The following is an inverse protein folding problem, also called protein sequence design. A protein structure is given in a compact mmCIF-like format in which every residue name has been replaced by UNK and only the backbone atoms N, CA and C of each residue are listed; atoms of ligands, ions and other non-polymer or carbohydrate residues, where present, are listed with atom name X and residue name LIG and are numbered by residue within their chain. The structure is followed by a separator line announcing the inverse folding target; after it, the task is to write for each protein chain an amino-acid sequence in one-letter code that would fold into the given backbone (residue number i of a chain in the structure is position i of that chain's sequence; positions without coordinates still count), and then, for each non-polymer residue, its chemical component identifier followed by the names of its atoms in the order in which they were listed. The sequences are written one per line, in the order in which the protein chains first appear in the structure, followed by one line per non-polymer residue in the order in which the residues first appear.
data_IF_992747958011
#
_entry.id   IF_992747958011
#
_cell.length_a   1.000
_cell.length_b   1.000
_cell.length_c   1.000
_cell.angle_alpha   90.00
_cell.angle_beta   90.00
_cell.angle_gamma   90.00
#
_symmetry.space_group_name_H-M   'P 1'
#
loop_
_entity.id
_entity.type
_entity.pdbx_description
1 polymer ?
#
# COMPACT_ATOMS: atom_id res chain seq x y z
N UNK A 1 -12.60 43.83 64.60
CA UNK A 1 -13.23 42.66 64.58
C UNK A 1 -11.80 41.80 64.19
N UNK A 2 -11.74 40.61 63.88
CA UNK A 2 -10.96 39.54 63.43
C UNK A 2 -9.47 39.54 63.11
N UNK A 3 -8.63 39.07 63.51
CA UNK A 3 -8.02 37.70 63.73
C UNK A 3 -7.24 37.00 62.31
N UNK A 4 -6.12 36.98 63.04
CA UNK A 4 -5.12 36.10 62.07
C UNK A 4 -5.31 34.87 61.31
N UNK A 5 -4.64 34.46 60.22
CA UNK A 5 -4.65 33.26 59.23
C UNK A 5 -3.35 32.86 58.31
N UNK A 6 -2.36 32.62 59.41
CA UNK A 6 -1.10 31.74 58.67
C UNK A 6 -1.30 30.43 57.58
N UNK A 7 -0.87 31.16 56.54
CA UNK A 7 -1.31 30.25 55.25
C UNK A 7 -0.20 29.30 55.13
N UNK A 8 0.02 28.30 55.78
CA UNK A 8 0.74 26.83 55.56
C UNK A 8 0.37 26.29 54.20
N UNK A 9 1.49 26.47 52.93
CA UNK A 9 1.12 25.43 52.05
C UNK A 9 2.32 24.82 51.43
N UNK A 10 2.42 23.26 52.19
CA UNK A 10 2.92 21.91 51.89
C UNK A 10 3.69 22.10 50.59
N UNK A 11 5.21 22.03 50.71
CA UNK A 11 5.85 20.80 49.37
C UNK A 11 5.16 19.87 48.90
N UNK A 12 4.54 19.55 47.79
CA UNK A 12 4.21 18.25 47.44
C UNK A 12 5.26 17.94 46.79
N UNK A 13 5.85 16.43 47.28
CA UNK A 13 6.65 15.75 46.69
C UNK A 13 6.58 15.78 45.34
N UNK A 14 7.02 15.37 44.36
CA UNK A 14 6.53 14.92 42.71
C UNK A 14 8.00 13.66 43.18
N UNK A 15 7.46 12.43 43.75
CA UNK A 15 8.09 11.09 43.22
C UNK A 15 8.16 10.56 41.70
N UNK A 16 8.85 10.64 41.27
CA UNK A 16 9.15 10.31 39.42
C UNK A 16 8.35 8.96 39.50
N UNK A 17 7.75 8.93 38.82
CA UNK A 17 6.56 7.98 37.74
C UNK A 17 7.50 7.37 37.17
N UNK A 18 8.10 6.29 37.45
CA UNK A 18 8.88 5.51 36.48
C UNK A 18 7.59 5.14 35.23
N UNK A 19 7.57 5.88 33.81
CA UNK A 19 7.24 5.36 33.01
C UNK A 19 7.35 4.22 31.85
N UNK A 20 6.98 3.09 32.43
CA UNK A 20 7.64 2.20 31.50
C UNK A 20 7.22 2.28 29.94
N UNK A 21 8.09 2.25 29.21
CA UNK A 21 7.69 2.79 27.61
C UNK A 21 6.99 1.51 27.41
N UNK A 22 5.92 1.98 26.74
CA UNK A 22 5.00 1.14 25.69
C UNK A 22 5.95 -0.22 25.17
N UNK A 23 5.99 -1.05 25.09
CA UNK A 23 6.33 -2.40 24.24
C UNK A 23 4.94 -1.52 22.87
N UNK A 24 5.75 -1.31 22.09
CA UNK A 24 5.04 -1.12 20.63
C UNK A 24 4.90 -2.20 19.99
N UNK A 25 3.66 -3.22 20.45
CA UNK A 25 3.46 -4.13 19.21
C UNK A 25 2.85 -3.73 18.12
N UNK A 26 4.06 -3.44 17.00
CA UNK A 26 3.29 -3.11 15.96
C UNK A 26 2.63 -4.65 15.19
N UNK A 27 1.27 -4.49 15.40
CA UNK A 27 0.00 -5.44 14.68
C UNK A 27 0.64 -4.54 13.25
N UNK A 28 0.94 -5.55 11.93
CA UNK A 28 0.97 -5.49 10.75
C UNK A 28 0.19 -5.08 10.42
N UNK A 29 -0.41 -4.27 9.83
CA UNK A 29 -1.92 -3.17 9.62
C UNK A 29 -2.15 -4.30 8.45
N UNK A 30 -2.87 -5.63 8.76
CA UNK A 30 -3.28 -6.50 7.25
C UNK A 30 -4.16 -5.63 6.10
N UNK A 31 -3.37 -5.68 5.07
CA UNK A 31 -3.66 -5.09 3.48
C UNK A 31 -3.83 -6.21 2.77
N UNK A 32 -5.03 -6.15 1.71
CA UNK A 32 -5.19 -6.82 0.44
C UNK A 32 -4.88 -5.95 -0.69
N UNK A 33 -4.37 -6.79 -1.38
CA UNK A 33 -3.96 -5.91 -3.23
C UNK A 33 -4.59 -6.68 -3.92
N UNK A 34 -5.54 -6.24 -4.68
CA UNK A 34 -6.16 -6.73 -5.93
C UNK A 34 -5.30 -5.94 -6.92
N UNK A 35 -5.36 -6.98 -8.31
CA UNK A 35 -4.24 -6.29 -9.41
C UNK A 35 -5.57 -6.16 -10.57
N UNK A 36 -5.94 -5.28 -11.04
CA UNK A 36 -6.76 -4.75 -12.01
C UNK A 36 -6.20 -4.62 -13.39
N UNK A 37 -6.93 -5.20 -14.29
CA UNK A 37 -6.36 -5.15 -15.94
C UNK A 37 -7.58 -4.63 -16.92
N UNK A 38 -7.11 -3.94 -18.16
CA UNK A 38 -8.31 -3.79 -18.78
C UNK A 38 -8.58 -5.07 -19.90
N UNK A 39 -9.75 -5.73 -19.53
CA UNK A 39 -9.75 -6.94 -20.56
C UNK A 39 -10.41 -6.65 -21.77
N UNK A 40 -10.69 -5.41 -22.43
CA UNK A 40 -10.90 -4.68 -23.72
C UNK A 40 -9.59 -4.67 -23.84
N UNK A 41 -8.70 -4.71 -23.48
CA UNK A 41 -7.54 -4.49 -24.17
C UNK A 41 -7.00 -5.75 -24.99
N UNK A 42 -6.70 -6.42 -26.14
CA UNK A 42 -6.61 -7.24 -26.75
C UNK A 42 -5.10 -7.04 -26.44
N UNK A 43 -4.19 -8.73 -26.06
CA UNK A 43 -2.97 -8.76 -25.84
C UNK A 43 -2.53 -8.74 -27.16
N UNK A 44 -2.39 -7.92 -28.01
CA UNK A 44 -1.76 -7.68 -29.10
C UNK A 44 -0.11 -7.15 -28.93
N UNK A 45 0.91 -8.23 -30.20
CA UNK A 45 2.40 -8.09 -29.34
C UNK A 45 2.38 -6.67 -29.74
N UNK A 46 3.44 -6.15 -29.02
CA UNK A 46 4.01 -4.84 -28.88
C UNK A 46 2.98 -3.96 -28.77
N UNK A 47 1.45 -4.06 -27.90
CA UNK A 47 1.01 -3.30 -27.82
C UNK A 47 0.89 -3.73 -25.75
N UNK A 48 0.81 -2.44 -25.28
CA UNK A 48 0.80 -2.43 -23.77
C UNK A 48 -0.56 -2.47 -23.28
N UNK A 49 -0.44 -3.51 -22.31
CA UNK A 49 -1.93 -3.76 -21.38
C UNK A 49 -1.65 -3.33 -20.22
N UNK A 50 -2.85 -1.67 -20.05
CA UNK A 50 -2.59 -1.14 -18.45
C UNK A 50 -3.29 -1.99 -17.47
N UNK A 51 -2.24 -1.90 -16.42
CA UNK A 51 -2.98 -2.08 -15.35
C UNK A 51 -3.01 -2.01 -13.79
N UNK A 52 -3.67 -1.73 -13.04
CA UNK A 52 -3.43 -1.08 -11.86
C UNK A 52 -3.60 -2.02 -10.02
N UNK A 53 -3.37 -1.36 -9.44
CA UNK A 53 -3.05 -2.28 -8.09
C UNK A 53 -4.25 -1.66 -7.22
N UNK A 54 -5.22 -2.26 -6.67
CA UNK A 54 -6.33 -1.51 -5.41
C UNK A 54 -5.56 -1.81 -4.06
N UNK A 55 -5.37 -1.68 -3.32
CA UNK A 55 -4.52 -1.54 -1.55
C UNK A 55 -6.21 -1.06 -1.00
N UNK A 56 -6.88 -2.68 -0.18
CA UNK A 56 -7.50 -2.15 0.69
C UNK A 56 -7.05 -2.35 1.92
N UNK A 57 -6.77 -1.44 3.38
CA UNK A 57 -6.61 -1.91 4.57
C UNK A 57 -7.49 -2.31 5.34
N UNK A 58 -7.53 -3.01 6.42
CA UNK A 58 -8.33 -3.70 7.20
C UNK A 58 -9.47 -2.52 7.96
N UNK A 59 -8.94 -1.35 8.11
CA UNK A 59 -10.38 -0.25 8.26
C UNK A 59 -11.39 0.13 6.80
N UNK A 60 -11.23 -0.74 5.53
CA UNK A 60 -11.84 -0.61 4.64
C UNK A 60 -10.88 0.53 3.61
N UNK A 61 -10.11 1.49 3.89
CA UNK A 61 -9.53 2.22 3.15
C UNK A 61 -9.24 2.06 1.96
N UNK A 62 -9.46 2.44 0.88
CA UNK A 62 -8.89 1.99 -0.43
C UNK A 62 -7.81 2.96 -1.24
N UNK A 63 -7.12 2.60 -1.30
CA UNK A 63 -6.33 3.73 -2.13
C UNK A 63 -5.94 2.69 -3.75
N UNK A 64 -5.41 3.77 -4.89
CA UNK A 64 -5.29 2.86 -6.15
C UNK A 64 -3.97 3.53 -6.68
N UNK A 65 -3.14 2.77 -7.95
CA UNK A 65 -2.56 3.54 -8.35
C UNK A 65 -2.95 4.01 -9.15
N UNK A 66 -1.81 5.53 -9.99
CA UNK A 66 -1.67 5.85 -10.90
C UNK A 66 -1.86 5.45 -12.18
N UNK A 67 -2.60 6.28 -13.33
CA UNK A 67 -2.57 5.36 -14.74
C UNK A 67 -4.29 4.87 -14.90
N UNK A 68 -4.25 3.89 -14.98
CA UNK A 68 -5.39 3.13 -15.45
C UNK A 68 -6.35 3.19 -14.75
N UNK A 69 -6.24 3.04 -12.80
CA UNK A 69 -7.40 3.64 -12.07
C UNK A 69 -7.47 4.80 -11.75
N UNK A 70 -6.82 5.69 -11.96
CA UNK A 70 -6.61 7.06 -11.90
C UNK A 70 -6.64 7.22 -10.00
N UNK A 71 -5.78 6.65 -10.05
CA UNK A 71 -5.49 6.74 -8.42
C UNK A 71 -4.23 7.94 -8.33
N UNK A 72 -3.75 7.68 -7.03
CA UNK A 72 -2.86 8.43 -6.21
C UNK A 72 -1.51 7.88 -6.00
N UNK A 73 -1.91 6.60 -6.04
CA UNK A 73 -0.80 5.77 -5.51
C UNK A 73 0.59 5.58 -6.43
N UNK A 74 1.86 5.74 -6.11
CA UNK A 74 3.07 5.84 -6.78
C UNK A 74 3.26 4.35 -6.75
N UNK A 75 3.75 4.02 -8.47
CA UNK A 75 4.34 2.60 -8.50
C UNK A 75 5.67 2.22 -8.10
N UNK A 76 6.16 3.30 -7.60
CA UNK A 76 7.49 3.10 -7.01
C UNK A 76 7.91 2.33 -5.92
N UNK A 77 6.61 2.11 -5.56
CA UNK A 77 5.83 1.34 -3.67
C UNK A 77 5.89 -0.36 -4.28
N UNK A 78 5.73 -0.52 -5.45
CA UNK A 78 6.08 -1.62 -6.30
C UNK A 78 6.51 -2.41 -6.60
N UNK A 79 7.09 -3.77 -6.35
CA UNK A 79 7.84 -4.72 -8.27
C UNK A 79 6.93 -5.43 -8.64
N UNK A 80 7.12 -5.52 -10.05
CA UNK A 80 5.68 -6.00 -10.42
C UNK A 80 6.70 -6.94 -11.55
N UNK A 81 7.14 -8.48 -11.58
CA UNK A 81 7.44 -9.21 -12.15
C UNK A 81 6.33 -10.08 -13.02
N UNK A 82 6.44 -9.68 -14.04
CA UNK A 82 5.73 -10.56 -15.08
C UNK A 82 6.21 -11.80 -16.18
N UNK A 83 5.38 -12.64 -16.24
CA UNK A 83 6.63 -13.77 -16.87
C UNK A 83 6.57 -13.14 -18.25
N UNK A 84 7.45 -13.72 -18.92
CA UNK A 84 7.92 -13.57 -20.39
C UNK A 84 7.30 -12.21 -20.64
N UNK A 85 7.46 -11.33 -20.07
CA UNK A 85 6.90 -10.04 -20.41
C UNK A 85 8.18 -9.04 -19.45
N UNK A 86 7.69 -7.67 -19.99
CA UNK A 86 8.11 -6.85 -18.84
C UNK A 86 7.16 -5.87 -18.47
N UNK A 87 7.44 -5.32 -17.38
CA UNK A 87 6.40 -3.82 -16.58
C UNK A 87 7.42 -2.43 -16.56
N UNK A 88 6.36 -1.52 -17.29
CA UNK A 88 6.68 0.14 -16.68
C UNK A 88 5.92 0.96 -16.66
N UNK A 89 5.50 1.52 -15.59
CA UNK A 89 4.78 2.54 -14.83
C UNK A 89 3.20 2.39 -15.39
N UNK A 90 2.63 1.19 -14.79
CA UNK A 90 1.07 0.77 -15.20
C UNK A 90 1.14 -0.25 -16.47
N UNK A 91 1.84 -0.66 -17.06
CA UNK A 91 1.94 -0.90 -18.23
C UNK A 91 2.74 -2.29 -18.02
N UNK A 92 2.14 -3.52 -18.65
CA UNK A 92 2.33 -4.87 -18.99
C UNK A 92 2.96 -4.76 -20.31
N UNK A 93 4.00 -4.86 -20.91
CA UNK A 93 4.13 -5.65 -22.17
C UNK A 93 5.08 -7.31 -22.43
N UNK A 94 4.40 -7.84 -23.34
CA UNK A 94 4.48 -9.62 -23.70
C UNK A 94 5.82 -9.17 -24.50
N UNK A 95 7.07 -10.21 -24.12
CA UNK A 95 8.01 -10.39 -24.91
C UNK A 95 7.81 -11.61 -25.34
N UNK A 96 7.75 -11.56 -26.93
CA UNK A 96 7.68 -13.06 -27.69
C UNK A 96 6.90 -13.07 -29.01
N UNK A 97 7.27 -14.42 -29.19
CA UNK A 97 7.01 -14.43 -30.89
C UNK A 97 5.25 -14.73 -30.54
N UNK A 98 4.62 -13.85 -31.42
CA UNK A 98 2.84 -13.86 -31.32
C UNK A 98 2.44 -15.58 -31.57
N UNK A 99 2.98 -16.41 -31.56
CA UNK A 99 2.30 -17.65 -32.32
C UNK A 99 2.37 -17.89 -31.11
N UNK A 100 3.22 -17.84 -29.63
CA UNK A 100 2.78 -18.64 -28.78
C UNK A 100 2.05 -18.54 -27.51
N UNK A 101 1.44 -16.93 -27.87
CA UNK A 101 0.59 -16.53 -26.95
C UNK A 101 -0.70 -16.56 -28.05
N UNK A 102 -2.25 -16.93 -27.37
CA UNK A 102 -3.59 -16.96 -28.22
C UNK A 102 -4.42 -16.04 -27.41
N UNK A 103 -5.37 -15.57 -27.89
CA UNK A 103 -6.63 -15.02 -27.23
C UNK A 103 -7.31 -15.61 -26.06
N UNK A 104 -6.94 -15.43 -24.58
CA UNK A 104 -7.83 -16.78 -23.68
C UNK A 104 -6.54 -17.17 -22.57
N UNK A 105 -5.21 -17.40 -23.23
CA UNK A 105 -4.29 -17.87 -22.12
C UNK A 105 -3.95 -16.83 -21.63
N UNK A 106 -3.49 -17.26 -20.02
CA UNK A 106 -3.26 -16.96 -18.99
C UNK A 106 -2.49 -15.96 -18.84
N UNK A 107 -1.77 -14.52 -18.11
CA UNK A 107 -0.07 -14.19 -17.88
C UNK A 107 -0.67 -14.51 -16.43
N UNK A 108 0.89 -14.43 -15.86
CA UNK A 108 1.28 -14.65 -14.19
C UNK A 108 1.88 -13.45 -14.17
N UNK A 109 1.14 -12.60 -13.23
CA UNK A 109 1.94 -11.41 -12.62
C UNK A 109 1.92 -11.70 -11.43
N UNK A 110 3.05 -11.32 -11.12
CA UNK A 110 3.37 -11.18 -9.31
C UNK A 110 4.29 -9.78 -8.65
N UNK A 111 3.17 -9.51 -7.85
CA UNK A 111 3.54 -8.09 -7.25
C UNK A 111 3.95 -8.11 -5.86
N UNK A 112 4.83 -7.70 -5.37
CA UNK A 112 5.70 -7.48 -4.41
C UNK A 112 5.75 -5.83 -3.59
N UNK A 113 5.65 -5.46 -3.10
CA UNK A 113 5.79 -4.68 -2.02
C UNK A 113 7.26 -4.06 -1.74
N UNK A 114 7.71 -2.87 -1.95
CA UNK A 114 9.16 -2.71 -1.99
C UNK A 114 9.56 -2.43 -0.39
#
# INVERSE_FOLDING_TARGET
MKFIITGLVSLVWCLPVIAQSPSVNTKTDMQKYLLEYDPAVLRIKGNSLPIGIVVISDKGQKTQTKGFLNGVDNWSKYKIEVDSGNYSNGKIKINGNWKVYKKGDSLTVNVYTK
#
